data_IF_018806503230
#
_entry.id   IF_018806503230
#
_cell.length_a   1.000
_cell.length_b   1.000
_cell.length_c   1.000
_cell.angle_alpha   90.00
_cell.angle_beta   90.00
_cell.angle_gamma   90.00
#
_symmetry.space_group_name_H-M   'P 1'
#
loop_
_entity.id
_entity.type
_entity.pdbx_description
1 polymer ?
#
# COMPACT_ATOMS: atom_id res chain seq x y z
N UNK A 1 -23.66 -2.95 15.22
CA UNK A 1 -22.44 -2.64 16.47
C UNK A 1 -23.28 -1.47 17.64
N UNK A 2 -23.93 -0.38 17.00
CA UNK A 2 -25.01 0.93 17.81
C UNK A 2 -25.65 0.04 18.55
N UNK A 3 -26.90 -0.85 18.32
CA UNK A 3 -27.63 -1.35 19.12
C UNK A 3 -27.66 -2.41 20.13
N UNK A 4 -26.14 -2.67 19.89
CA UNK A 4 -25.20 -3.36 21.23
C UNK A 4 -24.91 -2.57 21.95
N UNK A 5 -24.71 -1.11 21.92
CA UNK A 5 -24.01 -0.31 23.00
C UNK A 5 -25.02 0.33 23.55
N UNK A 6 -26.03 0.65 23.17
CA UNK A 6 -27.24 1.15 23.40
C UNK A 6 -28.08 0.24 25.05
N UNK A 7 -27.84 -0.94 24.38
CA UNK A 7 -28.44 -2.00 25.13
C UNK A 7 -27.38 -2.39 26.55
N UNK A 8 -26.35 -2.40 26.23
CA UNK A 8 -25.39 -1.89 27.69
C UNK A 8 -25.02 -1.04 27.90
N UNK A 9 -25.75 0.15 27.85
CA UNK A 9 -25.04 1.38 28.26
C UNK A 9 -23.45 1.44 28.49
N UNK A 10 -23.10 1.20 26.59
CA UNK A 10 -21.70 1.53 26.87
C UNK A 10 -21.27 3.07 26.08
N UNK A 11 -20.65 3.91 26.73
CA UNK A 11 -20.60 5.55 26.53
C UNK A 11 -19.50 5.11 25.96
N UNK A 12 -19.63 5.46 24.44
CA UNK A 12 -18.21 5.99 24.17
C UNK A 12 -17.59 7.22 24.11
N UNK A 13 -16.53 7.55 24.63
CA UNK A 13 -15.89 9.09 25.40
C UNK A 13 -15.43 9.55 24.10
N UNK A 14 -14.29 8.80 23.27
CA UNK A 14 -13.71 9.77 22.66
C UNK A 14 -14.75 9.93 21.10
N UNK A 15 -14.55 11.12 20.61
CA UNK A 15 -15.02 11.26 19.07
C UNK A 15 -14.45 10.04 18.31
N UNK A 16 -15.32 9.91 16.94
CA UNK A 16 -14.68 8.99 16.26
C UNK A 16 -13.43 9.32 15.18
N UNK A 17 -12.37 8.33 15.20
CA UNK A 17 -11.36 8.89 14.88
C UNK A 17 -11.47 9.24 13.59
N UNK A 18 -11.04 10.46 13.37
CA UNK A 18 -11.51 11.07 11.15
C UNK A 18 -10.08 11.08 11.37
N UNK A 19 -9.77 10.31 10.03
CA UNK A 19 -8.67 9.68 9.68
C UNK A 19 -7.70 11.11 8.81
N UNK A 20 -6.72 11.08 8.91
CA UNK A 20 -5.74 12.74 9.16
C UNK A 20 -5.29 12.88 7.73
N UNK A 21 -6.38 13.85 7.02
CA UNK A 21 -5.82 13.83 5.67
C UNK A 21 -4.52 14.06 4.87
N UNK A 22 -3.23 13.34 4.77
CA UNK A 22 -2.06 13.58 4.57
C UNK A 22 -1.80 13.12 2.81
N UNK A 23 -0.89 14.74 2.25
CA UNK A 23 -0.37 14.00 1.42
C UNK A 23 0.85 13.46 1.30
N UNK A 24 0.51 12.87 0.20
CA UNK A 24 1.48 12.06 -0.21
C UNK A 24 2.40 12.56 -1.30
N UNK A 25 4.23 12.88 -1.35
CA UNK A 25 4.35 12.89 -2.80
C UNK A 25 4.69 11.68 -3.38
N UNK A 26 3.85 11.53 -5.11
CA UNK A 26 4.06 10.31 -5.55
C UNK A 26 5.21 10.62 -6.87
N UNK A 27 5.70 11.44 -7.16
CA UNK A 27 6.29 11.72 -8.09
C UNK A 27 7.63 10.91 -8.42
N UNK A 28 7.73 10.35 -9.53
CA UNK A 28 9.03 9.55 -10.11
C UNK A 28 8.64 7.73 -9.42
N UNK A 29 7.59 7.87 -8.30
CA UNK A 29 7.47 6.68 -7.73
C UNK A 29 6.82 5.59 -8.47
N UNK A 30 7.62 4.78 -8.24
CA UNK A 30 7.48 3.27 -9.03
C UNK A 30 5.74 2.83 -8.74
N UNK A 31 5.30 2.79 -10.04
CA UNK A 31 4.07 2.59 -10.14
C UNK A 31 3.24 1.65 -10.59
N UNK A 32 1.99 0.44 -10.53
CA UNK A 32 1.42 0.07 -11.20
C UNK A 32 -0.34 -0.12 -11.43
N UNK A 33 -0.31 -0.45 -12.43
CA UNK A 33 -1.79 0.22 -13.46
C UNK A 33 -2.03 0.87 -14.16
N UNK A 34 -2.92 1.84 -14.39
CA UNK A 34 -3.63 2.63 -15.27
C UNK A 34 -3.00 4.04 -14.34
N UNK A 35 -2.46 4.74 -15.15
CA UNK A 35 -1.58 5.99 -14.44
C UNK A 35 -3.03 7.14 -14.17
N UNK A 36 -3.65 6.89 -14.87
CA UNK A 36 -4.89 7.47 -15.21
C UNK A 36 -6.28 7.12 -13.84
N UNK A 37 -6.23 6.26 -13.46
CA UNK A 37 -6.95 5.77 -12.32
C UNK A 37 -7.07 6.38 -11.26
N UNK A 38 -8.60 6.56 -11.02
CA UNK A 38 -9.21 7.50 -10.25
C UNK A 38 -9.13 7.27 -8.57
N UNK A 39 -8.19 6.17 -8.01
CA UNK A 39 -8.49 5.84 -7.25
C UNK A 39 -6.86 5.55 -6.80
N UNK A 40 -5.83 5.98 -6.38
CA UNK A 40 -4.15 5.49 -5.81
C UNK A 40 -4.59 4.87 -4.82
N UNK A 41 -3.59 3.69 -4.47
CA UNK A 41 -3.33 2.99 -3.37
C UNK A 41 -1.51 2.99 -3.22
N UNK A 42 -1.52 3.56 -2.26
CA UNK A 42 -0.18 3.89 -1.55
C UNK A 42 0.68 3.04 -1.24
N UNK A 43 1.25 1.95 -0.83
CA UNK A 43 1.48 0.89 -0.02
C UNK A 43 3.66 1.23 -0.02
N UNK A 44 3.40 1.46 1.79
CA UNK A 44 4.46 1.62 2.39
C UNK A 44 5.34 -0.03 2.43
N UNK A 45 6.47 -0.73 1.81
CA UNK A 45 6.86 -1.66 1.72
C UNK A 45 7.63 -2.23 2.48
N UNK A 46 7.92 -2.99 3.11
CA UNK A 46 9.30 -3.96 3.16
C UNK A 46 9.35 -4.96 2.40
N UNK A 47 10.25 -5.16 1.65
CA UNK A 47 10.12 -6.98 1.08
C UNK A 47 10.53 -8.21 1.83
N UNK A 48 10.88 -8.03 2.98
CA UNK A 48 11.28 -9.33 4.14
C UNK A 48 9.64 -8.66 5.03
N UNK A 49 9.03 -8.10 4.65
CA UNK A 49 7.62 -8.32 5.66
C UNK A 49 6.76 -9.11 5.22
N UNK A 50 6.55 -10.43 6.48
CA UNK A 50 5.60 -11.33 6.05
C UNK A 50 4.35 -10.73 5.83
N UNK A 51 3.66 -9.65 6.72
CA UNK A 51 2.27 -9.41 6.18
C UNK A 51 2.43 -8.42 4.86
N UNK A 52 3.72 -7.69 4.29
CA UNK A 52 3.34 -7.06 3.10
C UNK A 52 3.01 -8.18 2.00
N UNK A 53 3.80 -9.18 1.62
CA UNK A 53 3.37 -10.35 0.84
C UNK A 53 2.37 -10.25 0.82
N UNK A 54 1.54 -10.97 1.93
CA UNK A 54 -0.02 -10.95 1.78
C UNK A 54 -1.02 -9.59 1.21
N UNK A 55 -0.67 -8.53 1.90
CA UNK A 55 -0.83 -7.54 1.46
C UNK A 55 -0.86 -7.06 -0.08
N UNK A 56 0.27 -7.52 -0.54
CA UNK A 56 0.29 -7.46 -2.53
C UNK A 56 -0.72 -8.51 -2.49
N UNK A 57 -0.94 -9.44 -2.67
CA UNK A 57 -1.51 -10.50 -2.83
C UNK A 57 -3.01 -10.09 -3.20
N UNK A 58 -3.25 -9.47 -1.32
CA UNK A 58 -4.91 -8.82 -1.65
C UNK A 58 -5.25 -7.67 -2.65
N UNK A 59 -3.91 -6.65 -2.74
CA UNK A 59 -3.86 -5.63 -3.60
C UNK A 59 -4.01 -5.77 -5.09
N UNK A 60 -2.98 -7.11 -5.51
CA UNK A 60 -3.45 -7.94 -6.88
C UNK A 60 -4.76 -8.10 -6.92
N UNK A 61 -5.33 -8.91 -5.62
CA UNK A 61 -6.87 -9.32 -6.47
C UNK A 61 -8.20 -8.32 -6.44
N UNK A 62 -7.61 -6.57 -5.57
CA UNK A 62 -8.23 -5.75 -5.99
C UNK A 62 -8.16 -4.72 -7.34
N UNK A 63 -7.08 -4.91 -7.60
CA UNK A 63 -6.37 -4.40 -9.41
C UNK A 63 -6.85 -5.59 -10.37
N UNK A 64 -7.06 -6.59 -10.36
CA UNK A 64 -8.03 -7.52 -10.93
C UNK A 64 -9.21 -6.80 -10.91
N UNK A 65 -9.71 -6.44 -9.85
CA UNK A 65 -11.11 -6.67 -9.88
C UNK A 65 -11.83 -5.20 -10.38
N UNK A 66 -11.07 -4.61 -10.44
CA UNK A 66 -11.10 -2.97 -10.69
C UNK A 66 -9.90 -2.39 -11.72
N UNK A 67 -9.98 -3.12 -12.68
CA UNK A 67 -9.36 -2.84 -13.91
C UNK A 67 -9.38 -1.60 -14.31
N UNK A 68 -8.20 -0.99 -14.62
CA UNK A 68 -8.14 0.23 -15.06
C UNK A 68 -8.28 1.40 -14.28
N UNK A 69 -9.29 1.04 -13.16
CA UNK A 69 -9.88 1.81 -12.18
C UNK A 69 -8.99 2.05 -10.92
N UNK A 70 -7.96 1.85 -10.55
CA UNK A 70 -7.13 1.37 -9.70
C UNK A 70 -5.66 1.15 -10.10
N UNK A 71 -4.80 2.49 -9.73
CA UNK A 71 -3.66 1.91 -9.73
C UNK A 71 -2.80 2.08 -7.83
N UNK A 72 -1.41 1.31 -7.97
CA UNK A 72 -0.70 1.30 -7.04
C UNK A 72 0.40 2.09 -7.04
N UNK A 73 1.14 2.86 -6.10
CA UNK A 73 2.38 3.19 -6.01
C UNK A 73 3.33 2.47 -4.69
N UNK A 74 4.37 2.44 -5.32
CA UNK A 74 5.23 2.07 -3.74
C UNK A 74 6.06 2.54 -3.33
N UNK A 75 6.50 2.87 -1.95
CA UNK A 75 7.02 3.65 -1.35
C UNK A 75 7.53 2.28 -0.63
N UNK A 76 9.22 2.58 -0.67
CA UNK A 76 10.11 1.75 0.09
C UNK A 76 9.86 2.21 1.59
N UNK A 77 9.69 1.52 2.90
CA UNK A 77 9.97 1.32 3.77
C UNK A 77 10.63 0.20 5.09
N UNK A 78 11.86 0.22 4.81
CA UNK A 78 12.77 -1.10 5.13
C UNK A 78 12.90 -0.81 6.93
N UNK A 79 12.34 -1.34 7.65
CA UNK A 79 12.36 -1.13 9.18
C UNK A 79 12.63 -2.12 9.48
N UNK A 80 12.76 -4.03 8.65
CA UNK A 80 13.28 -4.45 9.70
C UNK A 80 14.30 -5.41 9.54
N UNK A 81 15.37 -4.07 9.60
CA UNK A 81 17.10 -4.00 9.58
C UNK A 81 17.67 -3.83 8.59
N UNK A 82 19.15 -4.20 8.53
CA UNK A 82 19.83 -3.78 7.56
C UNK A 82 19.62 -4.49 5.97
N UNK A 83 19.20 -6.19 6.55
CA UNK A 83 19.06 -6.95 4.69
C UNK A 83 17.64 -6.07 4.05
N UNK A 84 16.76 -5.30 4.73
CA UNK A 84 15.47 -4.97 4.51
C UNK A 84 15.81 -3.60 3.42
N UNK A 85 17.34 -3.13 3.90
CA UNK A 85 17.94 -1.76 3.49
C UNK A 85 18.42 -1.76 2.24
N UNK A 86 19.40 -3.09 2.17
CA UNK A 86 20.01 -3.21 1.24
C UNK A 86 18.73 -4.08 -0.26
N UNK A 87 18.31 -5.12 0.08
CA UNK A 87 16.99 -5.10 -0.72
C UNK A 87 16.08 -3.86 -1.36
N UNK A 88 15.87 -2.75 -0.43
CA UNK A 88 15.40 -1.58 -1.24
C UNK A 88 16.24 -0.96 -1.61
N UNK A 89 17.60 -0.72 -1.10
CA UNK A 89 18.43 -0.07 -2.51
C UNK A 89 18.64 -0.97 -3.63
N UNK A 90 18.92 -1.91 -3.83
CA UNK A 90 19.43 -2.88 -5.02
C UNK A 90 17.46 -3.02 -5.39
N UNK A 91 16.14 -3.54 -5.03
CA UNK A 91 15.64 -2.49 -5.93
C UNK A 91 15.36 -1.11 -6.98
N UNK A 92 15.66 0.03 -5.91
CA UNK A 92 15.53 1.36 -6.35
C UNK A 92 16.84 1.43 -7.45
N UNK A 93 17.89 0.96 -7.54
CA UNK A 93 18.79 0.59 -8.56
C UNK A 93 18.34 0.34 -9.79
N UNK A 94 17.15 -0.44 -10.05
CA UNK A 94 16.77 -1.17 -10.77
C UNK A 94 15.28 -0.68 -11.45
N UNK A 95 14.62 -0.06 -10.90
CA UNK A 95 13.30 0.86 -11.28
C UNK A 95 14.00 2.09 -12.30
N UNK A 96 13.31 2.20 -13.55
CA UNK A 96 13.42 3.73 -14.11
C UNK A 96 12.31 4.50 -13.70
N UNK A 97 12.33 5.38 -13.31
CA UNK A 97 11.71 6.89 -13.16
C UNK A 97 10.52 6.39 -14.02
N UNK A 98 9.39 6.36 -13.93
CA UNK A 98 8.12 6.38 -14.22
C UNK A 98 7.48 5.08 -14.74
N UNK A 99 8.53 4.01 -14.29
CA UNK A 99 8.50 2.83 -14.99
C UNK A 99 6.79 2.36 -14.01
N UNK A 100 6.04 1.65 -15.44
CA UNK A 100 4.70 0.76 -14.57
C UNK A 100 5.79 -0.58 -14.52
N UNK A 101 5.72 -0.69 -13.08
CA UNK A 101 5.62 -2.14 -12.44
C UNK A 101 4.93 -3.47 -12.95
N UNK A 102 4.74 -3.90 -13.78
CA UNK A 102 4.69 -5.49 -14.38
C UNK A 102 5.38 -6.34 -13.07
N UNK A 103 4.57 -7.03 -12.90
CA UNK A 103 4.44 -8.27 -11.61
C UNK A 103 5.71 -8.37 -12.07
N UNK A 104 7.07 -8.33 -10.47
CA UNK A 104 8.27 -9.08 -10.96
C UNK A 104 7.50 -10.72 -11.11
N UNK A 105 7.76 -11.41 -12.04
CA UNK A 105 8.02 -12.95 -12.36
C UNK A 105 8.61 -14.06 -10.81
N UNK A 106 9.59 -13.14 -10.43
CA UNK A 106 10.21 -13.78 -8.96
C UNK A 106 9.32 -12.65 -7.61
N UNK A 107 8.01 -13.56 -7.28
CA UNK A 107 7.20 -13.28 -6.42
C UNK A 107 7.85 -12.80 -5.85
N UNK A 108 7.36 -11.99 -4.71
CA UNK A 108 7.33 -11.14 -2.92
C UNK A 108 7.49 -12.72 -1.98
#
# INVERSE_FOLDING_TARGET
MTAYREKNNVKVLMPEPVASVVSIDTQDAPMKGNPDAKVTIVEFVDYRCGYCKKAAAAIGKVMEKFEGKVQVVYMDFPILGPDSRTIAEGEALRRKPGEILGIPRHGL
#
